data_IF_313301826289
#
_entry.id   IF_313301826289
#
_cell.length_a   1.000
_cell.length_b   1.000
_cell.length_c   1.000
_cell.angle_alpha   90.00
_cell.angle_beta   90.00
_cell.angle_gamma   90.00
#
_symmetry.space_group_name_H-M   'P 1'
#
loop_
_entity.id
_entity.type
_entity.pdbx_description
1 polymer ?
#
# COMPACT_ATOMS: atom_id res chain seq x y z
N UNK A 1 -7.60 -24.43 17.86
CA UNK A 1 -8.13 -23.13 18.87
C UNK A 1 -6.78 -22.26 19.60
N UNK A 2 -6.50 -21.09 19.05
CA UNK A 2 -5.12 -20.62 19.66
C UNK A 2 -5.41 -20.74 21.07
N UNK A 3 -4.53 -20.38 22.27
CA UNK A 3 -4.42 -20.47 23.41
C UNK A 3 -5.59 -19.33 23.98
N UNK A 4 -5.50 -18.40 23.34
CA UNK A 4 -6.54 -17.03 23.62
C UNK A 4 -7.77 -17.54 23.64
N UNK A 5 -8.00 -17.93 22.66
CA UNK A 5 -9.42 -18.50 22.35
C UNK A 5 -9.88 -19.11 23.27
N UNK A 6 -9.31 -20.24 23.87
CA UNK A 6 -9.32 -21.22 24.80
C UNK A 6 -9.68 -20.52 26.32
N UNK A 7 -9.07 -19.13 27.03
CA UNK A 7 -8.59 -18.79 27.87
C UNK A 7 -9.94 -17.54 27.54
N UNK A 8 -10.14 -17.10 26.75
CA UNK A 8 -12.08 -16.51 26.73
C UNK A 8 -12.82 -17.50 26.41
N UNK A 9 -12.81 -18.37 25.98
CA UNK A 9 -14.19 -19.45 25.92
C UNK A 9 -14.51 -20.27 27.86
N UNK A 10 -13.27 -19.99 28.53
CA UNK A 10 -13.02 -20.80 29.88
C UNK A 10 -13.72 -19.29 30.69
N UNK A 11 -13.09 -18.18 30.35
CA UNK A 11 -13.70 -17.13 31.53
C UNK A 11 -15.18 -17.10 30.80
N UNK A 12 -15.68 -17.29 29.79
CA UNK A 12 -17.16 -17.09 29.20
C UNK A 12 -17.75 -18.10 30.24
N UNK A 13 -17.75 -19.18 30.03
CA UNK A 13 -18.26 -20.55 30.58
C UNK A 13 -17.78 -19.78 32.73
N UNK A 14 -17.11 -19.56 32.99
CA UNK A 14 -17.29 -19.16 34.55
C UNK A 14 -17.85 -18.18 34.71
N UNK A 15 -18.22 -17.26 33.89
CA UNK A 15 -19.07 -15.83 34.24
C UNK A 15 -20.68 -15.71 33.98
N UNK A 16 -21.20 -17.43 32.99
CA UNK A 16 -22.28 -17.42 32.88
C UNK A 16 -22.96 -18.88 33.70
N UNK A 17 -24.07 -18.58 34.21
CA UNK A 17 -24.88 -19.55 34.67
C UNK A 17 -25.14 -21.02 34.20
N UNK A 18 -25.33 -22.23 34.94
CA UNK A 18 -25.89 -23.35 34.05
C UNK A 18 -26.92 -23.32 33.24
N UNK A 19 -27.85 -22.49 33.73
CA UNK A 19 -29.03 -22.27 32.97
C UNK A 19 -29.02 -21.41 31.84
N UNK A 20 -28.10 -20.17 32.05
CA UNK A 20 -27.89 -19.56 30.77
C UNK A 20 -27.18 -19.98 29.60
N UNK A 21 -26.12 -21.12 29.93
CA UNK A 21 -25.90 -22.22 29.18
C UNK A 21 -26.88 -23.33 28.37
N UNK A 22 -27.57 -23.54 29.26
CA UNK A 22 -28.83 -24.37 28.77
C UNK A 22 -29.55 -23.87 27.74
N UNK A 23 -30.08 -22.43 28.22
CA UNK A 23 -30.92 -21.77 27.34
C UNK A 23 -30.00 -21.88 26.10
N UNK A 24 -29.18 -20.70 26.32
CA UNK A 24 -28.05 -20.93 24.82
C UNK A 24 -27.83 -21.94 24.03
N UNK A 25 -27.64 -23.43 24.34
CA UNK A 25 -27.66 -24.74 24.09
C UNK A 25 -28.98 -25.10 23.21
N UNK A 26 -30.21 -25.02 24.00
CA UNK A 26 -31.40 -24.97 23.75
C UNK A 26 -31.60 -24.01 22.34
N UNK A 27 -31.68 -22.66 22.28
CA UNK A 27 -31.09 -21.89 21.75
C UNK A 27 -30.29 -22.19 20.17
N UNK A 28 -29.23 -22.31 20.35
CA UNK A 28 -28.28 -23.11 19.44
C UNK A 28 -28.61 -24.45 18.46
N UNK A 29 -29.53 -25.11 18.65
CA UNK A 29 -30.07 -26.21 18.81
C UNK A 29 -30.98 -25.94 17.76
N UNK A 30 -32.51 -25.49 18.55
CA UNK A 30 -33.86 -25.17 18.28
C UNK A 30 -33.75 -24.45 16.54
N UNK A 31 -32.80 -23.97 16.24
CA UNK A 31 -32.69 -22.94 14.68
C UNK A 31 -31.40 -23.16 14.34
N UNK A 32 -30.87 -22.85 12.84
CA UNK A 32 -30.14 -22.80 12.83
C UNK A 32 -30.66 -21.65 11.66
N UNK A 33 -30.42 -20.66 12.31
CA UNK A 33 -31.24 -19.27 11.74
C UNK A 33 -30.10 -19.52 9.64
N UNK A 34 -31.26 -19.08 8.97
CA UNK A 34 -30.50 -19.55 7.68
C UNK A 34 -29.51 -18.69 7.31
N UNK A 35 -28.21 -19.51 7.21
CA UNK A 35 -27.08 -18.40 7.04
C UNK A 35 -26.97 -17.29 6.05
N UNK A 36 -26.89 -16.05 7.10
CA UNK A 36 -27.40 -14.95 6.31
C UNK A 36 -26.39 -15.25 5.08
N UNK A 37 -26.71 -15.13 3.60
CA UNK A 37 -25.66 -15.08 2.34
C UNK A 37 -25.24 -13.46 2.78
N UNK A 38 -24.09 -13.43 3.60
CA UNK A 38 -23.49 -12.13 3.44
C UNK A 38 -22.86 -12.05 2.19
N UNK A 39 -23.00 -10.83 1.64
CA UNK A 39 -22.81 -10.29 0.09
C UNK A 39 -21.29 -10.62 -0.50
N UNK A 40 -20.65 -11.02 -1.19
CA UNK A 40 -19.35 -11.65 -1.73
C UNK A 40 -18.31 -10.34 -1.04
N UNK A 41 -17.33 -10.84 -1.07
CA UNK A 41 -16.54 -9.34 -0.19
C UNK A 41 -16.14 -8.88 -1.35
N UNK A 42 -15.78 -9.05 -2.57
CA UNK A 42 -15.58 -8.50 -3.80
C UNK A 42 -16.89 -7.04 -3.95
N UNK A 43 -17.77 -7.07 -3.26
CA UNK A 43 -19.28 -6.72 -4.14
C UNK A 43 -18.94 -5.06 -3.36
N UNK A 44 -18.46 -4.36 -1.84
CA UNK A 44 -18.20 -3.37 -1.40
C UNK A 44 -16.97 -2.82 -1.82
N UNK A 45 -15.97 -3.50 -1.82
CA UNK A 45 -14.73 -2.39 -2.95
C UNK A 45 -15.83 -1.91 -3.89
N UNK A 46 -15.96 -2.86 -4.80
CA UNK A 46 -16.41 -2.58 -6.44
C UNK A 46 -17.74 -1.50 -6.00
N UNK A 47 -18.34 -1.20 -5.12
CA UNK A 47 -19.19 -0.32 -4.97
C UNK A 47 -18.51 0.88 -4.89
N UNK A 48 -17.06 1.01 -4.01
CA UNK A 48 -16.76 2.14 -3.49
C UNK A 48 -16.19 2.66 -4.47
N UNK A 49 -15.22 2.22 -5.30
CA UNK A 49 -14.36 2.46 -6.45
C UNK A 49 -15.07 2.69 -7.51
N UNK A 50 -16.26 2.37 -7.71
CA UNK A 50 -17.52 2.99 -9.09
C UNK A 50 -18.08 4.20 -8.96
N UNK A 51 -18.60 4.35 -7.17
CA UNK A 51 -19.20 5.38 -7.03
C UNK A 51 -18.10 7.06 -6.81
N UNK A 52 -17.11 6.24 -6.24
CA UNK A 52 -15.82 7.39 -6.61
C UNK A 52 -15.52 8.36 -8.40
N UNK A 53 -16.24 7.62 -9.24
CA UNK A 53 -15.23 7.62 -10.49
C UNK A 53 -16.75 8.15 -11.07
N UNK A 54 -18.07 7.59 -11.42
CA UNK A 54 -19.09 8.03 -12.21
C UNK A 54 -19.58 8.98 -12.01
N UNK A 55 -19.18 9.18 -10.06
CA UNK A 55 -20.29 10.68 -9.66
C UNK A 55 -21.92 9.84 -9.68
N UNK A 56 -22.75 10.25 -8.70
CA UNK A 56 -24.32 10.08 -8.90
C UNK A 56 -25.28 11.47 -9.14
N UNK A 57 -26.21 11.40 -10.22
CA UNK A 57 -26.58 12.07 -10.76
C UNK A 57 -28.36 11.54 -10.30
N UNK A 58 -28.83 11.96 -9.36
CA UNK A 58 -30.71 12.34 -8.69
C UNK A 58 -31.58 12.68 -10.00
N UNK A 59 -31.23 12.85 -10.94
CA UNK A 59 -32.48 13.82 -11.74
C UNK A 59 -31.92 12.85 -13.06
N UNK A 60 -32.39 12.76 -14.25
CA UNK A 60 -32.43 12.26 -15.47
C UNK A 60 -31.12 13.27 -16.47
N UNK A 61 -30.48 12.97 -16.70
CA UNK A 61 -29.33 14.06 -17.77
C UNK A 61 -29.41 13.85 -18.94
N UNK A 62 -28.43 13.92 -20.29
CA UNK A 62 -28.02 13.48 -21.41
C UNK A 62 -26.44 13.53 -20.72
N UNK A 63 -25.68 12.02 -21.49
CA UNK A 63 -24.41 11.19 -21.24
C UNK A 63 -24.02 12.09 -22.39
N UNK A 64 -22.95 12.19 -22.19
CA UNK A 64 -21.74 12.98 -24.07
C UNK A 64 -22.58 12.01 -25.16
N UNK A 65 -23.14 10.71 -25.11
CA UNK A 65 -23.48 10.52 -26.10
C UNK A 65 -25.01 10.62 -26.36
N UNK A 66 -25.74 11.24 -25.86
CA UNK A 66 -26.86 11.84 -25.83
C UNK A 66 -27.92 11.05 -25.23
N UNK A 67 -27.77 9.71 -24.95
CA UNK A 67 -28.23 9.07 -23.88
C UNK A 67 -28.92 9.92 -22.86
N UNK A 68 -30.43 8.93 -21.96
CA UNK A 68 -30.83 9.53 -21.04
C UNK A 68 -30.65 8.77 -19.90
N UNK A 69 -29.55 8.98 -19.05
CA UNK A 69 -29.10 7.90 -18.35
C UNK A 69 -29.41 8.88 -16.21
N UNK A 70 -29.32 8.41 -15.53
CA UNK A 70 -29.64 8.54 -13.85
C UNK A 70 -28.93 7.82 -13.32
N UNK A 71 -28.42 7.80 -11.97
CA UNK A 71 -27.62 7.78 -10.61
C UNK A 71 -26.35 7.44 -10.87
N UNK A 72 -25.51 6.99 -10.63
CA UNK A 72 -23.88 6.10 -11.14
C UNK A 72 -24.26 6.04 -12.76
N UNK A 73 -24.52 6.28 -13.75
CA UNK A 73 -24.35 5.84 -15.31
C UNK A 73 -25.67 5.07 -15.64
N UNK A 74 -26.69 4.69 -15.19
CA UNK A 74 -27.80 3.65 -15.56
C UNK A 74 -28.19 4.52 -16.69
N UNK A 75 -28.45 3.55 -17.61
CA UNK A 75 -29.86 3.90 -18.73
C UNK A 75 -31.43 3.47 -18.65
N UNK A 76 -31.44 2.36 -17.36
CA UNK A 76 -32.08 2.07 -17.39
C UNK A 76 -33.01 1.59 -16.09
N UNK A 77 -34.21 2.40 -15.36
CA UNK A 77 -34.86 1.95 -14.28
C UNK A 77 -35.58 0.93 -14.31
N UNK A 78 -35.96 0.39 -13.20
CA UNK A 78 -36.70 -1.10 -12.92
C UNK A 78 -37.51 -1.26 -14.04
N UNK A 79 -38.66 0.09 -14.29
CA UNK A 79 -39.58 0.40 -15.30
C UNK A 79 -39.83 0.84 -16.21
N UNK A 80 -38.27 0.52 -17.40
CA UNK A 80 -37.98 0.68 -18.39
C UNK A 80 -36.89 1.83 -18.51
N UNK A 81 -36.37 1.70 -19.88
CA UNK A 81 -35.68 3.15 -20.14
C UNK A 81 -36.07 4.79 -19.34
N UNK A 82 -34.34 4.94 -18.86
CA UNK A 82 -34.83 6.53 -18.87
C UNK A 82 -35.32 7.19 -19.53
N UNK A 83 -35.83 8.25 -19.23
CA UNK A 83 -36.88 9.56 -19.49
C UNK A 83 -36.33 10.49 -19.09
N UNK A 84 -35.93 11.85 -19.48
CA UNK A 84 -35.66 13.11 -19.00
C UNK A 84 -37.06 13.63 -18.50
N UNK A 85 -36.69 14.17 -17.22
CA UNK A 85 -37.56 14.38 -16.17
C UNK A 85 -37.67 13.43 -15.14
N UNK A 86 -37.63 12.21 -15.36
CA UNK A 86 -37.08 11.17 -13.98
C UNK A 86 -36.05 11.32 -13.09
N UNK A 87 -36.56 11.00 -11.80
CA UNK A 87 -36.09 11.29 -10.33
C UNK A 87 -35.68 10.34 -9.65
N UNK A 88 -34.93 10.32 -9.06
CA UNK A 88 -34.73 8.83 -8.12
C UNK A 88 -34.05 9.54 -7.07
N UNK A 89 -34.40 8.82 -5.69
CA UNK A 89 -33.84 8.94 -4.40
C UNK A 89 -31.74 8.43 -4.37
N UNK A 90 -31.16 8.39 -3.41
CA UNK A 90 -29.95 8.41 -3.32
C UNK A 90 -29.86 6.93 -2.87
N UNK A 91 -30.90 6.38 -2.25
CA UNK A 91 -31.03 4.81 -1.83
C UNK A 91 -31.33 4.15 -3.01
N UNK A 92 -32.14 4.27 -3.92
CA UNK A 92 -32.46 3.65 -5.28
C UNK A 92 -31.36 3.77 -6.15
N UNK A 93 -30.55 4.97 -6.03
CA UNK A 93 -29.52 5.08 -6.74
C UNK A 93 -28.07 3.93 -6.43
N UNK A 94 -28.10 3.85 -5.26
CA UNK A 94 -27.25 3.14 -4.67
C UNK A 94 -27.99 1.77 -4.71
N UNK A 95 -29.13 1.14 -4.76
CA UNK A 95 -29.78 0.06 -5.31
C UNK A 95 -29.84 -0.46 -6.83
N UNK A 96 -29.39 0.11 -7.52
CA UNK A 96 -29.40 0.19 -8.77
C UNK A 96 -28.03 -0.17 -9.20
N UNK A 97 -27.47 0.37 -8.75
CA UNK A 97 -25.45 0.42 -8.93
C UNK A 97 -24.78 -1.22 -8.82
N UNK A 98 -25.84 -1.34 -7.18
CA UNK A 98 -25.66 -2.64 -6.74
C UNK A 98 -26.05 -3.72 -7.36
N UNK A 99 -27.08 -3.66 -8.14
CA UNK A 99 -27.80 -4.98 -8.86
C UNK A 99 -27.47 -5.00 -9.97
N UNK A 100 -27.10 -3.55 -10.75
CA UNK A 100 -26.17 -3.51 -12.36
C UNK A 100 -25.02 -4.74 -11.74
N UNK A 101 -24.22 -3.99 -10.68
CA UNK A 101 -22.79 -4.79 -10.11
C UNK A 101 -22.73 -6.39 -9.97
N UNK A 102 -23.66 -6.83 -9.41
CA UNK A 102 -24.05 -8.46 -8.73
C UNK A 102 -24.46 -8.99 -10.13
N UNK A 103 -25.64 -8.52 -10.70
CA UNK A 103 -25.97 -9.10 -11.64
C UNK A 103 -25.95 -9.06 -13.28
N UNK A 104 -24.74 -8.22 -13.83
CA UNK A 104 -24.49 -8.17 -14.99
C UNK A 104 -23.01 -7.97 -14.71
N UNK A 105 -22.30 -7.05 -14.24
CA UNK A 105 -21.09 -6.54 -14.66
C UNK A 105 -20.05 -8.03 -13.85
N UNK A 106 -19.93 -8.56 -12.56
CA UNK A 106 -19.41 -9.03 -11.93
C UNK A 106 -19.54 -11.02 -12.63
N UNK A 107 -20.79 -11.13 -12.91
CA UNK A 107 -20.98 -12.67 -13.85
C UNK A 107 -20.12 -12.89 -15.10
N UNK A 108 -20.73 -11.41 -16.03
CA UNK A 108 -19.98 -11.29 -17.59
C UNK A 108 -18.41 -11.45 -17.03
N UNK A 109 -17.58 -10.49 -16.05
CA UNK A 109 -16.29 -10.66 -15.60
C UNK A 109 -15.83 -11.83 -15.60
N UNK A 110 -16.64 -12.19 -14.53
CA UNK A 110 -16.25 -13.97 -14.10
C UNK A 110 -16.06 -14.98 -15.15
N UNK A 111 -17.38 -14.54 -16.17
CA UNK A 111 -17.40 -15.77 -17.64
C UNK A 111 -16.22 -15.25 -18.18
N UNK A 112 -15.90 -14.30 -18.90
CA UNK A 112 -14.73 -13.63 -19.57
C UNK A 112 -13.03 -13.99 -19.18
N UNK A 113 -13.14 -14.20 -17.76
CA UNK A 113 -12.12 -14.23 -16.85
C UNK A 113 -12.18 -15.08 -15.80
N UNK A 114 -12.60 -16.27 -16.00
CA UNK A 114 -13.02 -17.69 -15.25
C UNK A 114 -11.82 -17.72 -13.86
N UNK A 115 -10.26 -17.06 -13.84
CA UNK A 115 -9.18 -17.22 -13.01
C UNK A 115 -9.71 -16.12 -12.23
N UNK A 116 -10.29 -15.39 -12.01
CA UNK A 116 -10.66 -13.89 -11.57
C UNK A 116 -11.76 -14.05 -10.46
N UNK A 117 -12.40 -15.55 -10.54
CA UNK A 117 -13.15 -16.07 -9.51
C UNK A 117 -12.37 -16.43 -7.67
N UNK A 118 -11.32 -16.78 -8.18
CA UNK A 118 -10.47 -17.24 -7.37
C UNK A 118 -8.72 -15.73 -6.49
N UNK A 119 -9.32 -15.09 -7.41
CA UNK A 119 -8.69 -13.89 -6.74
C UNK A 119 -9.10 -13.06 -5.45
N UNK A 120 -8.17 -11.74 -4.63
CA UNK A 120 -8.41 -11.46 -4.07
C UNK A 120 -9.84 -10.53 -3.89
N UNK A 121 -10.68 -10.22 -3.23
CA UNK A 121 -11.58 -9.32 -3.03
C UNK A 121 -11.75 -8.18 -4.40
N UNK A 122 -10.15 -7.43 -3.48
CA UNK A 122 -9.92 -5.89 -3.96
C UNK A 122 -9.43 -6.28 -5.41
N UNK A 123 -8.60 -7.21 -5.83
CA UNK A 123 -8.33 -7.70 -7.74
C UNK A 123 -9.51 -7.49 -8.42
N UNK A 124 -10.72 -8.45 -7.69
CA UNK A 124 -11.86 -8.57 -8.50
C UNK A 124 -12.55 -7.51 -8.67
N UNK A 125 -12.64 -6.47 -7.40
CA UNK A 125 -13.44 -5.18 -7.49
C UNK A 125 -13.04 -4.22 -8.34
N UNK A 126 -11.42 -4.41 -8.50
CA UNK A 126 -10.93 -3.82 -9.29
C UNK A 126 -11.49 -4.24 -11.07
N UNK A 127 -10.99 -5.06 -11.59
CA UNK A 127 -11.60 -5.68 -12.75
C UNK A 127 -12.94 -5.43 -13.29
N UNK A 128 -13.98 -5.90 -12.00
CA UNK A 128 -15.45 -5.77 -12.48
C UNK A 128 -15.82 -3.85 -12.60
N UNK A 129 -14.63 -3.06 -11.58
CA UNK A 129 -15.02 -1.79 -12.17
C UNK A 129 -14.22 -1.26 -13.25
N UNK A 130 -13.56 -1.54 -13.75
CA UNK A 130 -12.97 -1.42 -15.05
C UNK A 130 -13.91 -2.06 -16.12
N UNK A 131 -14.30 -3.21 -16.08
CA UNK A 131 -15.64 -3.34 -17.28
C UNK A 131 -16.52 -2.67 -16.56
N UNK A 132 -17.20 -1.85 -15.89
CA UNK A 132 -18.54 -1.15 -15.54
C UNK A 132 -18.01 0.14 -16.51
N UNK A 133 -16.76 0.38 -16.73
CA UNK A 133 -16.21 1.93 -17.29
C UNK A 133 -16.59 1.49 -18.83
N UNK A 134 -16.20 0.36 -18.95
CA UNK A 134 -15.24 0.46 -20.82
C UNK A 134 -16.34 -0.67 -21.20
N UNK A 135 -17.16 -1.62 -20.36
CA UNK A 135 -18.46 -2.21 -20.72
C UNK A 135 -17.52 -3.80 -20.99
N UNK A 136 -18.43 -4.91 -20.86
CA UNK A 136 -18.05 -6.38 -20.95
C UNK A 136 -17.58 -6.38 -22.44
N UNK A 137 -18.07 -6.25 -23.45
CA UNK A 137 -17.63 -6.50 -24.88
C UNK A 137 -16.09 -5.75 -25.20
N UNK A 138 -16.11 -4.71 -24.44
CA UNK A 138 -14.52 -3.82 -24.89
C UNK A 138 -13.67 -4.43 -23.58
N UNK A 139 -13.85 -5.53 -22.46
CA UNK A 139 -12.96 -6.47 -21.90
C UNK A 139 -12.96 -7.73 -22.47
N UNK A 140 -13.84 -8.24 -23.46
CA UNK A 140 -13.86 -9.34 -23.97
C UNK A 140 -12.44 -9.62 -25.46
N UNK A 141 -12.67 -8.42 -26.11
CA UNK A 141 -11.51 -8.25 -27.10
C UNK A 141 -10.37 -7.45 -26.83
N UNK A 142 -9.99 -7.28 -24.94
CA UNK A 142 -8.59 -6.25 -24.92
C UNK A 142 -7.83 -7.57 -24.42
N UNK A 143 -6.52 -6.90 -24.84
CA UNK A 143 -5.33 -7.36 -25.16
C UNK A 143 -5.21 -7.56 -23.35
N UNK A 144 -5.38 -7.32 -22.47
CA UNK A 144 -5.72 -7.30 -21.08
C UNK A 144 -5.86 -8.68 -20.99
N UNK A 145 -7.49 -9.27 -21.13
CA UNK A 145 -7.87 -10.64 -21.24
C UNK A 145 -7.48 -11.74 -22.13
N UNK A 146 -7.27 -11.68 -23.09
CA UNK A 146 -6.03 -12.39 -23.97
C UNK A 146 -4.37 -12.82 -23.25
N UNK A 147 -4.05 -11.69 -22.31
CA UNK A 147 -2.66 -12.39 -21.64
C UNK A 147 -3.06 -12.80 -20.21
N UNK A 148 -4.08 -12.55 -19.63
CA UNK A 148 -4.60 -12.74 -18.78
C UNK A 148 -5.11 -14.81 -18.73
N UNK A 149 -5.53 -14.69 -19.74
CA UNK A 149 -6.46 -16.29 -20.17
C UNK A 149 -4.61 -16.90 -20.67
N UNK A 150 -3.65 -16.20 -21.37
CA UNK A 150 -2.58 -16.82 -21.61
C UNK A 150 -1.83 -17.42 -20.23
N UNK A 151 -2.48 -17.37 -18.79
CA UNK A 151 -1.87 -17.47 -17.92
C UNK A 151 -0.38 -16.38 -17.27
N UNK A 152 -0.54 -15.12 -18.14
CA UNK A 152 0.69 -14.30 -17.69
C UNK A 152 0.51 -13.61 -16.00
N UNK A 153 1.52 -13.24 -15.52
CA UNK A 153 1.44 -12.61 -14.06
C UNK A 153 0.36 -11.25 -13.91
N UNK A 154 -1.16 -11.55 -13.26
CA UNK A 154 -1.84 -11.06 -13.07
C UNK A 154 -1.37 -9.54 -13.23
N UNK A 155 -1.04 -9.33 -11.57
CA UNK A 155 -0.42 -8.07 -11.62
C UNK A 155 0.39 -7.07 -12.54
N UNK A 156 1.17 -7.61 -12.94
CA UNK A 156 1.65 -7.24 -14.50
C UNK A 156 1.24 -6.96 -15.65
N UNK A 157 0.09 -7.67 -16.01
CA UNK A 157 -1.16 -7.96 -16.75
C UNK A 157 -1.95 -6.38 -16.44
N UNK A 158 -1.95 -6.57 -15.17
CA UNK A 158 -2.72 -5.08 -15.35
C UNK A 158 -2.13 -3.69 -14.79
N UNK A 159 -0.82 -3.87 -14.92
CA UNK A 159 -0.20 -2.23 -14.28
C UNK A 159 0.11 -2.39 -15.81
N UNK A 160 0.23 -2.70 -16.98
CA UNK A 160 0.63 -2.90 -17.97
C UNK A 160 -0.51 -2.48 -19.24
N UNK A 161 -1.48 -3.27 -19.08
CA UNK A 161 -2.74 -2.69 -19.73
C UNK A 161 -3.92 -1.81 -19.60
N UNK A 162 -3.76 -1.61 -18.16
CA UNK A 162 -5.50 -1.01 -17.93
C UNK A 162 -4.88 0.87 -17.84
N UNK A 163 -3.47 1.62 -17.79
CA UNK A 163 -3.44 2.86 -18.22
C UNK A 163 -3.43 2.55 -19.70
N UNK A 164 -3.48 1.52 -20.41
CA UNK A 164 -3.86 2.61 -21.88
C UNK A 164 -5.32 2.44 -22.39
N UNK A 165 -6.41 2.34 -20.95
CA UNK A 165 -7.80 2.55 -21.55
C UNK A 165 -7.64 3.85 -21.08
N UNK A 166 -7.15 5.03 -21.34
CA UNK A 166 -7.23 6.31 -21.05
C UNK A 166 -7.94 7.53 -21.97
N UNK A 167 -8.15 6.82 -22.64
CA UNK A 167 -8.92 7.66 -23.82
C UNK A 167 -10.67 7.67 -24.57
N UNK A 168 -11.61 9.18 -24.82
CA UNK A 168 -12.28 8.81 -25.35
C UNK A 168 -12.70 9.15 -26.68
N UNK A 169 -13.05 8.75 -27.69
CA UNK A 169 -12.40 9.05 -28.91
C UNK A 169 -11.08 9.04 -29.18
N UNK A 170 -10.37 10.06 -29.56
CA UNK A 170 -9.09 10.09 -30.13
C UNK A 170 -8.15 11.16 -28.69
N UNK A 171 -8.86 11.61 -27.34
CA UNK A 171 -8.21 12.34 -26.97
C UNK A 171 -7.75 11.74 -25.47
N UNK A 172 -6.96 11.57 -24.95
CA UNK A 172 -6.71 11.45 -23.67
C UNK A 172 -7.42 12.31 -22.55
N UNK A 173 -8.32 11.67 -21.52
CA UNK A 173 -8.75 12.17 -20.40
C UNK A 173 -8.17 12.10 -19.14
N UNK A 174 -7.65 13.32 -18.61
CA UNK A 174 -7.27 12.76 -17.13
C UNK A 174 -7.99 11.85 -15.73
N UNK A 175 -8.93 12.50 -16.16
CA UNK A 175 -9.62 11.50 -15.36
C UNK A 175 -9.60 10.21 -15.78
N UNK A 176 -9.93 9.60 -16.71
CA UNK A 176 -9.74 7.94 -17.01
C UNK A 176 -7.91 7.25 -16.87
N UNK A 177 -7.16 8.41 -17.01
CA UNK A 177 -5.61 8.19 -16.36
C UNK A 177 -5.78 7.98 -14.78
N UNK A 178 -6.04 8.68 -13.65
CA UNK A 178 -6.48 8.39 -12.22
C UNK A 178 -6.70 7.39 -12.27
N UNK A 179 -8.45 7.21 -13.24
CA UNK A 179 -9.28 6.25 -12.65
C UNK A 179 -8.57 4.74 -12.95
N UNK A 180 -8.03 4.86 -13.88
CA UNK A 180 -6.78 3.11 -14.64
C UNK A 180 -6.05 3.35 -13.38
N UNK A 181 -5.38 4.40 -12.92
CA UNK A 181 -4.20 4.70 -11.57
C UNK A 181 -5.02 3.52 -10.39
N UNK A 182 -6.52 4.27 -9.91
CA UNK A 182 -6.74 3.38 -8.67
C UNK A 182 -7.63 2.08 -8.91
N UNK A 183 -7.47 1.44 -10.03
CA UNK A 183 -7.98 0.20 -10.43
C UNK A 183 -6.73 -0.60 -10.25
N UNK A 184 -5.57 -0.13 -10.56
CA UNK A 184 -4.25 -0.93 -10.95
C UNK A 184 -3.86 -0.94 -9.40
N UNK A 185 -4.24 0.01 -8.63
CA UNK A 185 -3.80 0.14 -7.25
C UNK A 185 -4.28 -0.65 -6.16
N UNK A 186 -6.29 -0.56 -6.69
CA UNK A 186 -6.87 -1.55 -6.17
C UNK A 186 -6.34 -3.04 -6.50
N UNK A 187 -6.36 -3.46 -7.52
CA UNK A 187 -5.78 -4.76 -7.85
C UNK A 187 -4.77 -5.27 -7.27
N UNK A 188 -3.52 -4.61 -7.24
CA UNK A 188 -2.42 -4.69 -6.94
C UNK A 188 -2.21 -4.38 -5.17
N UNK A 189 -3.40 -3.86 -4.68
CA UNK A 189 -3.11 -3.86 -3.45
C UNK A 189 -2.59 -2.14 -2.53
N UNK A 190 -2.37 -1.27 -3.28
CA UNK A 190 -1.39 -0.37 -3.33
C UNK A 190 -0.70 -0.68 -4.75
N UNK A 191 -0.01 0.88 -4.52
CA UNK A 191 1.90 0.76 -5.52
C UNK A 191 2.43 -0.49 -4.82
N UNK A 192 3.26 -1.71 -4.97
CA UNK A 192 4.12 -2.64 -4.32
C UNK A 192 4.38 -2.39 -3.56
N UNK A 193 3.32 -2.79 -2.54
CA UNK A 193 4.41 -2.86 -1.37
C UNK A 193 5.89 -3.36 -1.75
N UNK A 194 6.52 -2.61 -1.93
CA UNK A 194 8.18 -2.58 -1.92
C UNK A 194 8.46 -4.32 -1.35
N UNK A 195 8.23 -5.53 -1.98
CA UNK A 195 8.38 -6.64 -1.69
C UNK A 195 8.48 -7.00 -0.43
N UNK A 196 7.00 -7.39 0.54
CA UNK A 196 7.08 -7.17 2.07
C UNK A 196 8.47 -7.33 2.54
N UNK A 197 9.05 -6.80 2.58
CA UNK A 197 10.51 -7.07 3.43
C UNK A 197 10.56 -8.27 4.16
N UNK A 198 11.22 -9.18 3.56
CA UNK A 198 12.06 -10.10 4.55
C UNK A 198 12.37 -9.73 5.96
N UNK A 199 11.51 -9.59 7.01
CA UNK A 199 11.34 -8.88 7.90
C UNK A 199 13.21 -8.90 8.42
N UNK A 200 13.62 -8.17 7.92
CA UNK A 200 14.91 -7.85 8.62
C UNK A 200 15.38 -8.40 9.83
N UNK A 201 16.26 -8.68 10.35
CA UNK A 201 16.64 -9.02 11.76
C UNK A 201 18.29 -9.24 11.95
N UNK A 202 18.62 -8.43 13.78
CA UNK A 202 20.09 -8.81 13.01
C UNK A 202 20.52 -10.25 12.72
N UNK A 203 20.03 -11.34 12.76
CA UNK A 203 20.56 -12.18 12.13
C UNK A 203 20.73 -12.33 10.61
N UNK A 204 19.97 -11.20 9.83
CA UNK A 204 20.26 -11.55 8.67
C UNK A 204 21.27 -11.04 8.20
N UNK A 205 21.87 -11.88 6.70
CA UNK A 205 22.77 -11.81 5.55
C UNK A 205 23.08 -10.23 5.31
N UNK A 206 24.63 -9.64 5.65
CA UNK A 206 24.99 -8.42 5.25
C UNK A 206 24.75 -7.56 3.66
N UNK A 207 24.29 -8.87 3.18
CA UNK A 207 23.93 -8.36 1.67
C UNK A 207 22.39 -7.89 1.58
N UNK A 208 21.55 -8.25 2.99
CA UNK A 208 20.15 -8.02 2.93
C UNK A 208 19.65 -6.44 2.48
N UNK A 209 19.13 -6.35 1.78
CA UNK A 209 18.80 -5.18 1.79
C UNK A 209 17.79 -3.95 2.80
N UNK A 210 18.27 -3.08 3.25
CA UNK A 210 17.48 -2.07 3.85
C UNK A 210 16.78 -1.06 2.62
N UNK A 211 16.79 -0.72 1.75
CA UNK A 211 16.39 -0.18 0.54
C UNK A 211 17.29 -0.34 -0.60
N UNK A 212 16.70 -0.27 -1.69
CA UNK A 212 16.86 -1.30 -2.93
C UNK A 212 18.48 -0.81 -3.17
N UNK A 213 19.59 0.17 -2.54
CA UNK A 213 20.39 0.43 -3.00
C UNK A 213 21.52 -0.12 -1.52
N UNK A 214 20.75 0.06 -0.78
CA UNK A 214 21.71 0.05 0.67
C UNK A 214 21.77 -0.75 1.56
N UNK A 215 22.34 -1.80 1.37
CA UNK A 215 22.59 -3.53 2.54
C UNK A 215 22.89 -3.00 4.24
N UNK A 216 22.15 -3.61 4.51
CA UNK A 216 22.13 -3.86 6.38
C UNK A 216 23.91 -3.66 6.68
N UNK A 217 24.85 -4.42 6.01
CA UNK A 217 25.92 -4.74 6.14
C UNK A 217 26.60 -3.10 5.99
N UNK A 218 25.96 -2.12 5.30
CA UNK A 218 26.84 -1.05 5.05
C UNK A 218 26.38 -0.25 6.23
N UNK A 219 25.64 -0.34 7.06
CA UNK A 219 25.62 0.58 8.03
C UNK A 219 26.55 -0.01 9.58
N UNK A 220 26.63 -1.52 9.26
CA UNK A 220 27.61 -2.15 9.83
C UNK A 220 29.16 -2.37 9.33
N UNK A 221 29.67 -1.98 8.70
CA UNK A 221 30.76 -1.77 7.87
C UNK A 221 31.23 -3.10 7.30
N UNK A 222 30.22 -4.25 7.15
CA UNK A 222 30.56 -5.49 6.85
C UNK A 222 31.57 -6.19 8.08
N UNK A 223 31.29 -5.66 9.51
CA UNK A 223 32.26 -6.22 10.63
C UNK A 223 31.34 -7.33 11.38
N UNK A 224 31.10 -8.19 11.39
CA UNK A 224 30.55 -9.05 12.43
C UNK A 224 30.55 -8.34 13.85
N UNK A 225 31.47 -7.62 14.61
CA UNK A 225 31.66 -7.00 15.41
C UNK A 225 30.45 -5.83 15.96
N UNK A 226 30.42 -5.17 14.58
CA UNK A 226 28.87 -4.35 14.21
C UNK A 226 27.76 -5.16 13.83
N UNK A 227 27.70 -6.23 13.81
CA UNK A 227 26.36 -6.51 13.81
C UNK A 227 25.14 -5.76 14.84
N UNK A 228 23.89 -5.43 14.10
CA UNK A 228 23.29 -5.14 14.93
C UNK A 228 22.37 -5.97 15.90
N UNK A 229 22.08 -5.93 17.28
CA UNK A 229 21.63 -6.54 18.35
C UNK A 229 20.17 -6.50 18.59
N UNK A 230 19.65 -5.58 17.89
CA UNK A 230 17.95 -4.93 18.10
C UNK A 230 17.74 -5.16 16.70
N UNK A 231 16.07 -5.48 16.64
CA UNK A 231 15.25 -5.25 15.40
C UNK A 231 14.73 -3.62 15.08
N UNK A 232 14.76 -3.31 16.30
CA UNK A 232 14.47 -1.45 16.52
C UNK A 232 15.81 -1.18 15.97
N UNK A 233 16.91 -1.55 15.92
CA UNK A 233 17.94 -0.31 15.40
C UNK A 233 18.38 -1.25 13.89
N UNK A 234 17.58 -1.78 13.55
CA UNK A 234 17.60 -2.34 11.98
C UNK A 234 16.36 -0.97 11.60
N UNK A 235 15.04 -1.04 12.15
CA UNK A 235 14.50 -0.32 11.87
C UNK A 235 14.90 1.48 11.57
N UNK A 236 15.60 1.45 12.51
CA UNK A 236 16.55 3.38 12.58
C UNK A 236 17.35 3.42 11.52
N UNK A 237 18.07 2.12 11.03
CA UNK A 237 18.95 1.90 10.32
C UNK A 237 18.18 1.99 8.86
N UNK A 238 17.58 1.65 8.66
CA UNK A 238 16.32 1.47 7.25
C UNK A 238 15.97 2.89 7.10
N UNK A 239 15.41 3.33 8.01
CA UNK A 239 14.69 4.83 8.39
C UNK A 239 15.70 6.19 7.57
N UNK A 240 17.22 5.75 8.39
CA UNK A 240 18.05 6.60 7.89
C UNK A 240 18.05 6.45 6.59
N UNK A 241 18.96 5.12 5.78
CA UNK A 241 18.98 4.31 4.75
C UNK A 241 17.72 5.45 3.17
N UNK A 242 16.13 5.44 3.80
CA UNK A 242 15.18 5.82 2.94
C UNK A 242 15.68 7.00 2.80
N UNK A 243 16.55 7.68 3.55
CA UNK A 243 16.79 9.63 3.30
C UNK A 243 17.93 9.69 2.69
N UNK A 244 18.76 8.39 2.72
CA UNK A 244 20.47 8.18 1.92
C UNK A 244 19.57 7.66 -0.01
N UNK A 245 18.41 7.57 0.09
CA UNK A 245 17.76 7.33 -1.43
C UNK A 245 17.64 8.33 -1.90
N UNK A 246 16.66 9.18 -1.03
CA UNK A 246 16.05 10.75 -1.39
C UNK A 246 17.93 11.54 -2.05
N UNK A 247 18.98 11.27 -0.76
CA UNK A 247 20.15 12.28 -1.34
C UNK A 247 20.78 11.70 -2.24
N UNK A 248 21.07 10.25 -2.90
CA UNK A 248 21.01 9.30 -3.86
C UNK A 248 20.23 9.90 -5.13
N UNK A 249 19.24 10.02 -4.88
CA UNK A 249 18.32 10.64 -6.08
C UNK A 249 18.32 11.88 -6.58
N UNK A 250 18.81 12.83 -5.40
CA UNK A 250 18.82 14.21 -5.54
C UNK A 250 20.28 14.47 -6.16
N UNK A 251 21.03 13.23 -6.34
CA UNK A 251 22.65 13.81 -6.85
C UNK A 251 22.96 12.49 -7.75
N UNK A 252 21.70 13.13 -8.51
CA UNK A 252 21.87 12.37 -10.08
C UNK A 252 22.16 10.54 -9.96
N UNK A 253 21.69 9.75 -8.99
CA UNK A 253 21.98 8.29 -8.44
C UNK A 253 23.22 7.99 -8.50
N UNK A 254 24.07 8.74 -8.14
CA UNK A 254 25.22 8.73 -7.56
C UNK A 254 25.41 7.42 -5.93
N UNK A 255 26.61 6.50 -6.12
CA UNK A 255 26.77 5.77 -5.05
C UNK A 255 26.77 6.45 -3.31
N UNK A 256 25.72 5.94 -2.94
CA UNK A 256 26.08 6.17 -1.08
C UNK A 256 27.22 5.53 -1.02
N UNK A 257 28.42 6.06 -0.14
CA UNK A 257 29.73 5.44 0.35
C UNK A 257 29.29 6.06 2.38
N UNK A 258 29.08 4.51 2.67
CA UNK A 258 28.75 4.83 4.52
C UNK A 258 30.02 4.46 4.94
N UNK A 259 30.89 5.51 5.56
CA UNK A 259 31.34 5.63 6.51
C UNK A 259 31.59 5.00 7.79
N UNK A 260 30.81 5.01 8.42
CA UNK A 260 30.36 4.96 10.07
C UNK A 260 28.79 4.79 9.95
N UNK A 261 28.08 3.36 10.33
CA UNK A 261 26.72 3.57 10.94
C UNK A 261 26.68 3.13 12.54
N UNK A 262 26.14 2.02 12.69
CA UNK A 262 26.04 1.29 13.96
C UNK A 262 27.26 1.08 14.58
N UNK A 263 27.49 1.76 15.96
CA UNK A 263 28.85 1.57 16.37
C UNK A 263 28.52 1.01 18.24
N UNK A 264 28.85 -0.64 18.01
CA UNK A 264 28.29 -0.96 19.77
C UNK A 264 29.74 -0.36 20.54
N UNK A 265 29.32 0.00 21.82
CA UNK A 265 29.80 0.55 22.73
C UNK A 265 31.54 0.34 22.94
N UNK A 266 32.11 -1.06 22.65
CA UNK A 266 32.99 -1.19 22.76
C UNK A 266 33.84 -0.79 21.26
N UNK A 267 33.51 -0.58 20.45
CA UNK A 267 33.88 0.36 18.90
C UNK A 267 33.97 1.66 19.46
N UNK A 268 32.50 2.11 19.54
CA UNK A 268 32.30 3.48 20.01
C UNK A 268 33.71 3.91 20.62
N UNK A 269 34.29 3.40 21.83
CA UNK A 269 35.15 3.80 23.02
C UNK A 269 36.37 3.53 22.11
N UNK A 270 36.53 2.62 21.10
CA UNK A 270 37.89 2.53 20.54
C UNK A 270 38.56 3.68 19.51
N UNK A 271 37.17 3.79 18.56
CA UNK A 271 37.41 5.37 18.02
C UNK A 271 37.17 6.35 18.24
N UNK A 272 37.31 6.62 19.89
CA UNK A 272 37.54 7.60 21.01
C UNK A 272 35.46 8.67 20.87
N UNK A 273 34.66 8.05 20.34
CA UNK A 273 33.44 8.42 20.77
C UNK A 273 32.57 9.10 21.59
N UNK A 274 31.89 9.81 21.82
CA UNK A 274 31.22 10.35 22.70
C UNK A 274 30.01 8.96 23.43
N UNK A 275 30.16 8.80 24.42
CA UNK A 275 29.27 8.06 25.70
C UNK A 275 27.61 8.74 24.94
N UNK A 276 27.51 9.47 25.07
CA UNK A 276 25.98 9.59 24.53
C UNK A 276 25.79 10.17 22.89
N UNK A 277 26.80 9.36 22.29
CA UNK A 277 26.66 9.42 20.44
C UNK A 277 25.33 8.44 20.16
N UNK A 278 24.83 9.12 18.87
CA UNK A 278 23.76 8.67 18.37
C UNK A 278 23.68 7.29 17.24
N UNK A 279 25.54 7.62 16.86
CA UNK A 279 25.82 6.12 16.78
C UNK A 279 25.59 4.53 17.55
N UNK A 280 25.64 4.63 18.85
CA UNK A 280 25.46 3.71 19.35
C UNK A 280 24.17 3.12 19.69
N UNK A 281 23.16 3.52 18.49
CA UNK A 281 21.33 3.21 18.40
C UNK A 281 21.06 2.50 19.94
N UNK A 282 21.03 3.14 20.88
CA UNK A 282 21.39 2.57 22.18
C UNK A 282 19.44 2.83 22.74
N UNK A 283 18.51 3.60 22.13
CA UNK A 283 17.14 3.44 22.13
C UNK A 283 16.64 3.51 21.01
N UNK A 284 15.17 3.03 20.82
CA UNK A 284 14.46 3.39 19.89
C UNK A 284 14.06 4.69 19.04
N UNK A 285 14.36 4.58 17.89
CA UNK A 285 14.40 5.79 16.81
C UNK A 285 15.36 6.62 16.98
N UNK A 286 16.56 6.79 17.87
CA UNK A 286 17.85 7.25 17.69
C UNK A 286 18.83 6.33 16.82
N UNK A 287 19.39 7.18 16.39
CA UNK A 287 20.78 6.37 15.22
C UNK A 287 21.11 7.15 14.51
N UNK A 288 22.42 7.00 14.02
CA UNK A 288 23.21 8.14 13.02
C UNK A 288 23.72 7.32 12.03
N UNK A 289 24.36 8.05 10.90
CA UNK A 289 25.31 7.49 9.72
C UNK A 289 26.17 8.37 9.09
N UNK A 290 27.29 8.51 8.70
CA UNK A 290 28.28 9.12 8.77
C UNK A 290 28.08 8.85 7.19
N UNK A 291 28.40 9.43 5.95
CA UNK A 291 28.25 9.05 4.17
C UNK A 291 29.22 10.13 3.54
N UNK A 292 28.99 10.05 2.41
CA UNK A 292 28.86 10.99 1.03
C UNK A 292 29.02 10.38 -0.07
N UNK A 293 28.34 11.27 -0.81
CA UNK A 293 28.21 10.44 -2.41
C UNK A 293 29.10 10.73 -3.34
N UNK A 294 29.70 9.18 -3.85
CA UNK A 294 30.66 8.74 -4.44
C UNK A 294 30.72 10.41 -5.87
N UNK A 295 31.51 10.73 -5.47
CA UNK A 295 32.32 11.93 -7.06
C UNK A 295 31.37 12.77 -6.91
N UNK A 296 30.55 13.33 -5.78
CA UNK A 296 30.24 14.82 -5.31
C UNK A 296 30.69 15.71 -4.03
N UNK A 297 31.05 16.85 -4.85
CA UNK A 297 30.86 17.87 -4.01
C UNK A 297 30.40 17.88 -2.54
N UNK A 298 30.99 17.60 -1.49
CA UNK A 298 30.40 16.82 -0.26
C UNK A 298 29.78 17.94 0.62
N UNK A 299 30.48 19.66 0.28
CA UNK A 299 29.82 20.67 1.05
C UNK A 299 28.12 20.67 0.28
N UNK A 300 28.16 20.50 -1.03
CA UNK A 300 26.45 20.95 -1.62
C UNK A 300 26.31 19.33 -0.84
N UNK A 301 26.55 18.04 -0.71
CA UNK A 301 25.91 16.96 -0.20
C UNK A 301 25.37 17.44 1.37
N UNK A 302 26.02 18.23 2.28
CA UNK A 302 25.99 18.79 3.55
C UNK A 302 25.00 19.11 3.64
N UNK A 303 25.19 21.10 2.66
CA UNK A 303 23.92 22.04 2.69
C UNK A 303 22.29 21.70 2.41
N UNK A 304 22.39 20.61 1.47
CA UNK A 304 20.97 20.08 1.03
C UNK A 304 20.71 18.64 2.48
N UNK A 305 21.18 18.20 2.49
CA UNK A 305 21.40 17.42 4.09
C UNK A 305 20.59 18.17 5.00
N UNK A 306 21.40 19.75 5.21
CA UNK A 306 20.93 20.48 6.81
C UNK A 306 19.29 21.05 6.37
N UNK A 307 18.83 21.33 4.77
CA UNK A 307 17.52 21.69 4.87
C UNK A 307 17.02 20.18 4.59
N UNK A 308 16.95 19.73 4.30
CA UNK A 308 16.17 18.59 4.12
C UNK A 308 15.66 17.57 5.02
N UNK A 309 16.89 17.02 5.80
CA UNK A 309 17.06 16.43 6.94
C UNK A 309 16.18 16.97 8.15
N UNK A 310 15.28 16.25 9.00
CA UNK A 310 14.02 16.51 9.69
C UNK A 310 14.72 16.54 11.20
N UNK A 311 16.23 16.26 11.35
CA UNK A 311 16.33 16.02 12.38
C UNK A 311 17.83 16.69 12.53
N UNK A 312 18.70 16.02 13.68
CA UNK A 312 20.40 16.70 13.31
C UNK A 312 20.98 16.45 12.26
N UNK A 313 22.25 17.77 12.29
CA UNK A 313 23.06 17.29 11.24
C UNK A 313 24.03 17.68 11.57
N UNK A 314 25.21 16.84 11.52
CA UNK A 314 26.47 17.47 11.97
C UNK A 314 27.45 18.13 10.24
N UNK A 315 28.39 19.10 10.56
CA UNK A 315 29.01 19.72 9.74
C UNK A 315 30.10 18.61 9.34
N UNK A 316 30.34 17.54 9.06
CA UNK A 316 31.46 16.70 9.02
C UNK A 316 32.27 17.02 7.60
N UNK A 317 31.61 17.32 6.35
CA UNK A 317 32.26 17.99 5.37
C UNK A 317 34.00 18.45 4.86
N UNK A 318 34.64 19.35 6.54
CA UNK A 318 35.96 19.07 6.23
C UNK A 318 36.82 17.95 6.58
N UNK A 319 35.93 16.73 7.45
CA UNK A 319 36.53 15.58 7.61
C UNK A 319 36.15 14.27 6.49
N UNK A 320 35.47 14.79 5.51
CA UNK A 320 35.31 13.92 4.17
C UNK A 320 34.25 13.23 4.54
N UNK A 321 32.92 13.46 5.30
CA UNK A 321 31.61 12.66 5.76
C UNK A 321 30.35 13.80 5.93
N UNK A 322 29.65 13.36 5.90
CA UNK A 322 28.15 14.37 6.05
C UNK A 322 28.09 13.55 7.50
N UNK A 323 27.38 14.18 8.69
CA UNK A 323 26.60 13.03 9.66
C UNK A 323 25.26 13.66 9.78
N UNK A 324 24.55 12.58 9.48
CA UNK A 324 23.21 12.59 9.71
C UNK A 324 22.73 11.83 11.40
N UNK A 325 22.12 12.72 12.46
CA UNK A 325 21.89 12.42 13.19
C UNK A 325 20.18 11.98 13.67
N UNK A 326 19.91 11.07 14.29
CA UNK A 326 18.35 10.39 14.14
C UNK A 326 18.12 10.83 15.89
N UNK A 327 16.98 11.67 16.29
CA UNK A 327 16.35 11.51 17.70
C UNK A 327 15.01 12.27 17.45
N UNK A 328 14.19 11.15 17.72
CA UNK A 328 12.66 11.36 17.49
C UNK A 328 11.93 12.30 19.07
N UNK A 329 11.59 12.99 18.94
CA UNK A 329 10.99 13.88 19.66
C UNK A 329 11.96 14.85 20.45
N UNK A 330 13.22 14.92 19.93
CA UNK A 330 14.16 15.79 20.58
C UNK A 330 14.41 16.70 19.71
N UNK A 331 14.40 18.20 20.04
CA UNK A 331 14.94 19.35 18.78
C UNK A 331 16.13 18.92 17.99
N UNK A 332 16.13 19.52 16.66
CA UNK A 332 16.81 19.46 15.81
C UNK A 332 18.35 19.77 16.21
N UNK A 333 19.58 19.64 16.21
CA UNK A 333 20.66 20.47 16.25
C UNK A 333 21.85 20.38 15.45
N UNK A 334 22.28 21.24 14.94
CA UNK A 334 23.93 21.77 14.07
C UNK A 334 24.89 21.86 15.02
N UNK A 335 26.08 21.14 14.70
CA UNK A 335 27.49 21.09 14.87
C UNK A 335 28.76 21.27 14.29
N UNK A 336 29.59 21.58 14.22
CA UNK A 336 30.83 21.22 13.38
C UNK A 336 31.77 19.88 14.06
N UNK A 337 32.40 19.21 13.19
CA UNK A 337 33.36 18.15 13.67
C UNK A 337 34.92 18.85 13.50
#
# INVERSE_FOLDING_TARGET
MLPHQLAAWDWLQEQLSADAISQFADLYRADPLPKQILPPAWLAPSLKIIKKWEGCRLEAYHCPAGVPTIGYGSTRLIDGPVRMGDKITQEMADEMLQNEVENLFAPGVFTLLPMAKKWRPEQQAAIVSFAYNVGLGALEESTLRKRLLAGEDANKVVIEELPRWNKAGSKVLEGLVNRRKDEVTLFTGGQPKQQSAVKLRPTSPFDAKLTPHIAIGEFALYQEDRRFAADYQIKTATELAEFLEKVRTQFGGKPIIITSGYRPAAINRMVGGASSSEHLFNDQDVGAVDFYVQGEDIYKVQDWCDKHWPYSVGYGAPKGFVHLGMRRGRPKVRWDY
#
